data_IF_448876073106
#
_entry.id   IF_448876073106
#
_cell.length_a   1.000
_cell.length_b   1.000
_cell.length_c   1.000
_cell.angle_alpha   90.00
_cell.angle_beta   90.00
_cell.angle_gamma   90.00
#
_symmetry.space_group_name_H-M   'P 1'
#
loop_
_entity.id
_entity.type
_entity.pdbx_description
1 polymer ?
#
# COMPACT_ATOMS: atom_id res chain seq x y z
N UNK A 1 8.02 4.00 -14.09
CA UNK A 1 7.22 4.92 -12.81
C UNK A 1 8.02 4.44 -11.33
N UNK A 2 8.16 5.72 -10.59
CA UNK A 2 9.07 5.78 -9.67
C UNK A 2 7.91 5.25 -8.23
N UNK A 3 8.61 5.20 -7.34
CA UNK A 3 7.14 4.56 -6.13
C UNK A 3 6.60 6.18 -5.60
N UNK A 4 7.11 6.97 -5.69
CA UNK A 4 6.18 8.22 -5.46
C UNK A 4 4.96 8.52 -6.14
N UNK A 5 5.53 8.27 -7.34
CA UNK A 5 4.68 8.03 -8.68
C UNK A 5 3.37 6.95 -8.54
N UNK A 6 3.90 5.80 -8.15
CA UNK A 6 3.26 4.76 -8.01
C UNK A 6 1.74 4.82 -6.69
N UNK A 7 2.59 5.41 -5.55
CA UNK A 7 1.82 5.92 -4.13
C UNK A 7 0.73 6.99 -4.89
N UNK A 8 1.22 7.85 -5.25
CA UNK A 8 0.30 8.74 -6.11
C UNK A 8 -0.93 8.51 -7.12
N UNK A 9 -0.53 7.43 -7.97
CA UNK A 9 -1.59 7.15 -8.74
C UNK A 9 -2.60 5.76 -7.86
N UNK A 10 -2.31 5.11 -6.64
CA UNK A 10 -2.62 4.33 -5.93
C UNK A 10 -3.71 5.32 -5.14
N UNK A 11 -3.72 5.97 -4.39
CA UNK A 11 -4.59 7.09 -3.43
C UNK A 11 -5.47 7.59 -4.64
N UNK A 12 -5.25 8.06 -5.52
CA UNK A 12 -6.04 8.70 -6.61
C UNK A 12 -7.13 7.96 -6.99
N UNK A 13 -6.72 6.47 -7.71
CA UNK A 13 -7.51 5.54 -8.43
C UNK A 13 -8.36 4.48 -7.49
N UNK A 14 -7.37 5.01 -6.04
CA UNK A 14 -8.35 4.40 -4.71
C UNK A 14 -8.62 2.70 -4.58
N UNK A 15 -7.33 2.46 -5.64
CA UNK A 15 -7.46 0.87 -5.83
C UNK A 15 -5.92 0.35 -5.86
N UNK A 16 -5.97 -0.96 -4.68
CA UNK A 16 -4.67 -2.05 -5.10
C UNK A 16 -4.81 -2.96 -6.09
N UNK A 17 -4.18 -3.24 -6.92
CA UNK A 17 -4.05 -3.90 -8.30
C UNK A 17 -3.40 -5.33 -7.63
N UNK A 18 -3.98 -6.93 -7.68
CA UNK A 18 -3.36 -7.86 -7.65
C UNK A 18 -2.18 -8.17 -8.58
N UNK A 19 -1.38 -8.80 -8.16
CA UNK A 19 -0.47 -9.66 -9.75
C UNK A 19 -0.14 -10.96 -8.56
N UNK A 20 0.45 -11.87 -9.85
CA UNK A 20 0.44 -13.36 -9.53
C UNK A 20 1.94 -13.19 -8.64
N UNK A 21 1.86 -13.94 -7.61
CA UNK A 21 3.33 -13.59 -6.78
C UNK A 21 4.11 -15.13 -7.04
N UNK A 22 5.42 -15.30 -6.55
CA UNK A 22 6.48 -16.18 -6.90
C UNK A 22 5.93 -17.28 -6.44
N UNK A 23 4.92 -17.52 -5.41
CA UNK A 23 4.05 -19.20 -5.15
C UNK A 23 3.34 -19.14 -6.27
N UNK A 24 3.21 -18.26 -7.45
CA UNK A 24 1.45 -18.68 -7.95
C UNK A 24 0.52 -18.82 -7.47
N UNK A 25 -0.87 -19.34 -7.92
CA UNK A 25 -2.17 -19.39 -7.85
C UNK A 25 -3.02 -18.28 -8.05
N UNK A 26 -3.78 -17.96 -7.09
CA UNK A 26 -5.00 -16.40 -7.98
C UNK A 26 -3.80 -15.29 -7.39
N UNK A 27 -3.76 -14.03 -8.38
CA UNK A 27 -3.35 -13.13 -7.93
C UNK A 27 -3.75 -12.26 -6.83
N UNK A 28 -2.55 -11.60 -6.20
CA UNK A 28 -2.67 -11.36 -4.40
C UNK A 28 -2.03 -9.88 -4.66
N UNK A 29 -2.91 -8.89 -3.55
CA UNK A 29 -2.34 -7.82 -2.67
C UNK A 29 -1.64 -8.19 -1.88
N UNK A 30 -0.24 -8.08 -1.49
CA UNK A 30 0.62 -8.24 -0.24
C UNK A 30 0.85 -7.28 0.00
N UNK A 31 0.58 -7.73 1.63
CA UNK A 31 1.07 -7.11 2.69
C UNK A 31 2.07 -7.38 3.74
N UNK A 32 2.85 -6.68 4.63
CA UNK A 32 3.56 -7.28 5.40
C UNK A 32 3.60 -6.62 6.38
N UNK A 33 3.14 -7.30 7.86
CA UNK A 33 2.78 -6.86 9.30
C UNK A 33 3.71 -6.98 10.46
N UNK A 34 3.98 -5.52 10.36
CA UNK A 34 5.13 -5.16 11.48
C UNK A 34 4.95 -4.29 12.54
N UNK A 35 5.74 -4.69 13.87
CA UNK A 35 5.53 -3.50 14.18
C UNK A 35 6.40 -2.43 14.39
N UNK A 36 5.68 -0.93 15.00
CA UNK A 36 6.61 0.14 14.51
C UNK A 36 8.44 -0.24 15.02
N UNK A 37 8.78 -0.75 15.70
CA UNK A 37 10.09 -1.24 15.50
C UNK A 37 10.69 -2.11 14.69
N UNK A 38 9.78 -3.23 13.82
CA UNK A 38 9.99 -4.00 13.08
C UNK A 38 10.67 -2.96 11.50
N UNK A 39 9.04 -1.87 11.85
CA UNK A 39 9.11 -0.91 10.28
C UNK A 39 10.73 0.20 10.52
N UNK A 40 11.08 0.65 11.54
CA UNK A 40 12.27 0.94 11.98
C UNK A 40 13.45 0.13 11.24
N UNK A 41 13.36 -1.12 12.23
CA UNK A 41 14.10 -1.68 11.09
C UNK A 41 14.23 -2.55 10.00
N UNK A 42 13.25 -2.28 9.53
CA UNK A 42 13.53 -2.72 7.88
C UNK A 42 13.71 -1.21 6.98
N UNK A 43 13.35 0.20 7.34
CA UNK A 43 13.47 0.79 6.96
C UNK A 43 14.99 0.93 6.84
N UNK A 44 15.88 0.72 8.03
CA UNK A 44 17.73 0.82 8.40
C UNK A 44 18.04 -0.12 7.81
N UNK A 45 17.96 -1.29 7.23
CA UNK A 45 18.80 -2.79 7.25
C UNK A 45 18.09 -2.78 5.79
N UNK A 46 17.27 -2.45 5.18
CA UNK A 46 17.06 -3.03 3.96
C UNK A 46 16.88 -1.64 3.05
N UNK A 47 17.13 -2.01 1.50
CA UNK A 47 16.75 -1.02 0.49
C UNK A 47 15.43 -0.76 0.47
N UNK A 48 14.48 -0.73 0.77
CA UNK A 48 12.98 -0.72 1.10
C UNK A 48 12.95 0.96 0.83
N UNK A 49 12.37 1.25 -0.13
CA UNK A 49 12.10 2.70 -0.46
C UNK A 49 10.82 3.67 0.51
N UNK A 50 10.97 4.21 1.07
CA UNK A 50 10.09 4.68 2.34
C UNK A 50 8.88 5.66 1.57
N UNK A 51 7.52 4.29 0.87
CA UNK A 51 6.74 4.53 0.45
C UNK A 51 5.49 3.82 0.35
N UNK A 52 4.47 3.98 1.81
CA UNK A 52 3.90 2.61 1.80
C UNK A 52 2.13 3.06 2.43
N UNK A 53 1.84 1.99 2.60
CA UNK A 53 -0.02 2.72 2.39
C UNK A 53 0.35 1.41 4.08
N UNK A 54 -0.48 2.04 4.85
CA UNK A 54 -0.63 1.41 6.52
C UNK A 54 -2.37 1.36 6.69
N UNK A 55 -2.21 -0.03 7.18
CA UNK A 55 -3.65 -0.64 6.77
C UNK A 55 -3.74 -1.22 8.66
N UNK A 56 -5.28 -0.71 9.29
CA UNK A 56 -5.54 -1.77 10.64
C UNK A 56 -5.70 -3.47 9.45
N UNK A 57 -5.25 -4.27 10.54
CA UNK A 57 -4.85 -5.63 10.41
C UNK A 57 -5.99 -6.47 9.76
N UNK A 58 -7.14 -5.93 11.33
CA UNK A 58 -8.89 -6.63 11.11
C UNK A 58 -9.30 -6.40 9.63
N UNK A 59 -9.20 -5.26 8.94
CA UNK A 59 -9.91 -5.00 7.61
C UNK A 59 -9.07 -5.17 6.82
N UNK A 60 -7.90 -5.49 6.96
CA UNK A 60 -7.25 -6.50 6.20
C UNK A 60 -7.68 -7.86 5.97
N UNK A 61 -7.91 -8.52 7.27
CA UNK A 61 -8.67 -9.71 7.06
C UNK A 61 -10.40 -9.77 7.27
N UNK A 62 -10.92 -9.30 7.22
CA UNK A 62 -12.06 -9.01 6.89
C UNK A 62 -12.45 -9.01 5.42
N UNK A 63 -11.23 -8.34 4.15
CA UNK A 63 -10.82 -8.38 2.98
C UNK A 63 -11.08 -9.63 2.23
N UNK A 64 -10.76 -10.55 3.39
CA UNK A 64 -10.09 -11.85 2.56
C UNK A 64 -8.45 -11.96 2.85
N UNK A 65 -8.07 -11.20 3.48
CA UNK A 65 -6.78 -11.54 3.95
C UNK A 65 -6.48 -12.38 4.84
N UNK A 66 -5.15 -12.54 4.64
CA UNK A 66 -4.32 -13.54 5.90
C UNK A 66 -3.04 -13.93 5.60
N UNK A 67 -2.25 -14.33 7.21
CA UNK A 67 -1.10 -14.38 6.78
C UNK A 67 -0.34 -15.34 5.40
N UNK A 68 0.48 -15.55 5.36
CA UNK A 68 1.67 -16.55 4.46
C UNK A 68 2.10 -18.39 5.59
N UNK A 69 1.90 -19.28 4.58
CA UNK A 69 2.51 -20.18 5.49
C UNK A 69 3.80 -20.13 4.62
N UNK A 70 5.06 -20.62 5.38
CA UNK A 70 6.01 -21.31 4.84
C UNK A 70 6.34 -22.89 4.72
N UNK A 71 6.02 -23.32 4.18
CA UNK A 71 6.27 -24.37 3.89
C UNK A 71 7.62 -24.98 3.48
N UNK A 72 8.49 -25.74 4.42
CA UNK A 72 9.15 -26.97 3.76
C UNK A 72 9.25 -27.41 1.89
N UNK A 73 9.85 -27.31 1.45
CA UNK A 73 9.94 -28.01 0.12
C UNK A 73 9.31 -29.14 0.02
N UNK A 74 9.12 -30.54 1.09
CA UNK A 74 8.49 -31.25 0.69
C UNK A 74 6.85 -31.02 1.70
N UNK A 75 6.80 -30.38 2.33
CA UNK A 75 5.34 -30.00 2.60
C UNK A 75 4.34 -29.01 1.46
N UNK A 76 5.14 -27.95 0.72
CA UNK A 76 5.10 -27.12 -0.17
C UNK A 76 4.57 -28.26 -1.24
N UNK A 77 5.75 -29.42 -1.51
CA UNK A 77 5.51 -30.60 -2.49
C UNK A 77 4.20 -31.07 -2.33
N UNK A 78 3.75 -31.48 -1.18
CA UNK A 78 2.81 -32.27 -0.96
C UNK A 78 1.53 -32.05 -0.88
N UNK A 79 1.44 -30.45 -0.31
CA UNK A 79 0.64 -29.58 -0.70
C UNK A 79 0.22 -28.58 -2.52
N UNK A 80 0.46 -29.44 -3.41
CA UNK A 80 0.39 -29.04 -5.07
C UNK A 80 -0.75 -29.56 -5.41
N UNK A 81 -2.19 -29.90 -4.70
CA UNK A 81 -3.07 -30.11 -4.94
C UNK A 81 -4.33 -29.11 -4.63
N UNK A 82 -3.81 -28.01 -3.63
CA UNK A 82 -4.24 -26.78 -3.33
C UNK A 82 -5.15 -26.13 -4.34
N UNK A 83 -6.42 -25.46 -4.02
CA UNK A 83 -6.74 -24.45 -4.92
C UNK A 83 -6.41 -23.44 -5.02
N UNK A 84 -6.40 -22.74 -6.50
CA UNK A 84 -5.31 -21.71 -6.44
C UNK A 84 -5.10 -20.30 -5.54
N UNK A 85 -6.62 -19.88 -4.79
CA UNK A 85 -7.05 -19.22 -4.09
C UNK A 85 -6.03 -19.54 -2.64
N UNK A 86 -6.18 -21.37 -2.18
CA UNK A 86 -5.23 -21.24 -0.92
C UNK A 86 -3.49 -21.31 -1.39
N UNK A 87 -3.63 -22.18 -2.42
CA UNK A 87 -2.00 -21.60 -3.51
C UNK A 87 -1.64 -20.35 -3.06
N UNK A 88 -2.35 -19.49 -3.24
CA UNK A 88 -1.55 -18.08 -3.07
C UNK A 88 -1.09 -17.57 -1.95
N UNK A 89 -1.36 -18.27 -0.83
CA UNK A 89 -1.11 -18.17 0.72
C UNK A 89 0.35 -19.50 1.11
N UNK A 90 0.81 -20.19 0.19
CA UNK A 90 1.74 -20.93 0.77
C UNK A 90 2.73 -21.21 -0.21
N UNK A 91 3.79 -20.66 0.74
CA UNK A 91 5.45 -20.09 -0.06
C UNK A 91 6.25 -20.82 0.13
N UNK A 92 6.89 -21.63 -0.57
CA UNK A 92 8.31 -22.45 -0.18
C UNK A 92 8.99 -21.70 0.58
N UNK A 93 9.55 -22.37 1.40
CA UNK A 93 10.58 -22.06 2.28
C UNK A 93 12.01 -22.92 2.13
N UNK A 94 12.91 -22.47 1.06
CA UNK A 94 14.35 -22.88 0.62
C UNK A 94 15.13 -22.59 1.65
N UNK A 95 16.13 -23.47 2.07
CA UNK A 95 17.43 -23.39 2.89
C UNK A 95 17.76 -22.20 2.99
N UNK A 96 17.95 -21.54 3.87
CA UNK A 96 19.09 -19.84 3.88
C UNK A 96 18.03 -18.80 3.41
N UNK A 97 16.68 -19.43 3.02
CA UNK A 97 16.15 -18.16 3.13
C UNK A 97 16.15 -17.16 4.20
N UNK A 98 15.87 -15.99 3.91
CA UNK A 98 15.85 -14.90 5.10
C UNK A 98 13.63 -14.58 4.69
N UNK A 99 13.14 -14.93 4.27
CA UNK A 99 11.95 -14.40 4.46
C UNK A 99 11.14 -14.40 5.36
N UNK A 100 11.29 -14.86 6.26
CA UNK A 100 10.21 -15.33 7.54
C UNK A 100 10.28 -13.99 8.43
N UNK A 101 11.06 -13.23 8.40
CA UNK A 101 11.25 -11.90 9.28
C UNK A 101 9.60 -10.33 8.51
N UNK A 102 9.34 -11.14 7.16
CA UNK A 102 8.95 -10.09 6.43
C UNK A 102 7.10 -9.93 6.84
N UNK A 103 6.75 -11.16 7.79
CA UNK A 103 5.56 -11.81 8.44
C UNK A 103 4.45 -11.10 7.34
N UNK A 104 4.90 -11.78 5.79
CA UNK A 104 3.72 -11.28 4.78
C UNK A 104 1.89 -12.25 4.62
N UNK A 105 1.27 -10.92 4.46
CA UNK A 105 0.16 -11.14 4.22
C UNK A 105 -0.44 -11.06 3.11
N UNK A 106 -1.33 -11.52 2.62
CA UNK A 106 -1.71 -11.74 0.89
C UNK A 106 -3.70 -11.57 1.17
N UNK A 107 -4.31 -11.06 0.22
CA UNK A 107 -5.47 -10.94 0.01
C UNK A 107 -5.67 -11.62 -1.47
N UNK A 108 -5.83 -13.20 -1.72
CA UNK A 108 -6.33 -13.40 -3.05
C UNK A 108 -7.43 -12.79 -3.47
N UNK A 109 -7.32 -12.71 -5.06
CA UNK A 109 -8.30 -12.22 -5.74
C UNK A 109 -8.50 -12.75 -7.38
N UNK A 110 -10.07 -13.30 -7.81
CA UNK A 110 -9.71 -13.88 -9.01
C UNK A 110 -8.68 -13.35 -9.98
N UNK A 111 -8.79 -14.30 -11.05
CA UNK A 111 -7.76 -13.48 -11.95
C UNK A 111 -8.65 -13.22 -12.89
N UNK A 112 -10.72 -12.74 -13.25
CA UNK A 112 -11.53 -12.43 -13.88
C UNK A 112 -11.69 -10.91 -13.28
N UNK A 113 -12.02 -10.18 -14.25
CA UNK A 113 -12.16 -8.48 -13.98
C UNK A 113 -14.05 -8.61 -13.23
N UNK A 114 -14.30 -7.69 -12.61
CA UNK A 114 -13.52 -7.01 -11.42
C UNK A 114 -12.52 -6.95 -10.40
N UNK A 115 -12.40 -8.42 -10.28
CA UNK A 115 -11.93 -8.97 -8.92
C UNK A 115 -10.44 -9.47 -8.87
N UNK A 116 -9.38 -8.61 -9.73
CA UNK A 116 -8.39 -8.09 -9.50
C UNK A 116 -8.22 -6.70 -8.69
N UNK A 117 -9.03 -6.36 -7.96
CA UNK A 117 -8.22 -4.83 -7.25
C UNK A 117 -8.83 -5.54 -6.22
N UNK A 118 -8.46 -4.33 -4.81
CA UNK A 118 -9.42 -4.00 -3.97
C UNK A 118 -9.14 -2.66 -3.71
N UNK A 119 -10.38 -2.47 -2.83
CA UNK A 119 -10.86 -0.63 -3.44
C UNK A 119 -10.07 -0.46 -1.55
N UNK A 120 -9.56 0.92 -1.81
CA UNK A 120 -9.14 1.34 -0.41
C UNK A 120 -9.64 1.66 1.00
N UNK A 121 -10.96 1.96 0.12
CA UNK A 121 -12.30 2.20 1.47
C UNK A 121 -12.24 0.66 1.81
N UNK A 122 -12.01 -0.60 1.66
CA UNK A 122 -12.62 -2.11 2.29
C UNK A 122 -11.19 -2.10 3.32
N UNK A 123 -10.17 -1.52 3.16
CA UNK A 123 -8.88 -1.87 3.53
C UNK A 123 -8.75 -0.95 4.97
N UNK A 124 -9.70 0.03 5.18
CA UNK A 124 -9.80 1.38 6.84
C UNK A 124 -8.32 2.07 6.63
N UNK A 125 -7.51 2.92 5.48
CA UNK A 125 -6.70 2.88 5.25
C UNK A 125 -6.48 4.00 6.85
N UNK A 126 -5.05 3.68 7.32
CA UNK A 126 -4.65 4.71 8.63
C UNK A 126 -3.31 5.55 8.77
N UNK A 127 -3.17 5.31 8.22
CA UNK A 127 -1.86 6.06 7.51
C UNK A 127 -0.95 6.15 6.21
N UNK A 128 0.39 6.79 6.00
CA UNK A 128 0.71 6.65 4.94
C UNK A 128 2.54 7.24 5.30
N UNK A 129 3.15 6.33 4.63
CA UNK A 129 4.76 6.25 5.08
C UNK A 129 5.26 7.04 3.55
N UNK A 130 5.92 7.86 3.87
CA UNK A 130 6.36 9.22 2.82
C UNK A 130 8.00 9.03 2.35
N UNK A 131 8.46 8.97 1.69
CA UNK A 131 10.17 9.19 1.44
C UNK A 131 10.09 10.89 0.97
N UNK A 132 9.32 11.61 1.30
CA UNK A 132 10.17 13.15 1.09
C UNK A 132 8.79 13.72 2.13
N UNK A 133 9.05 14.76 3.20
CA UNK A 133 8.58 15.29 4.24
C UNK A 133 7.31 15.98 3.52
N UNK A 134 8.18 16.69 2.37
CA UNK A 134 7.53 17.74 1.27
C UNK A 134 6.10 17.31 0.25
N UNK A 135 6.47 15.91 0.27
CA UNK A 135 5.46 14.95 -0.42
C UNK A 135 4.43 15.50 -0.14
N UNK A 136 2.94 16.00 -1.00
CA UNK A 136 1.90 16.48 -1.01
C UNK A 136 0.76 15.30 -1.49
N UNK A 137 1.70 14.09 -2.44
CA UNK A 137 0.41 13.21 -3.25
C UNK A 137 -0.63 14.77 -4.14
N UNK A 138 -0.38 16.25 -4.23
CA UNK A 138 -0.81 16.01 -5.14
C UNK A 138 -1.64 16.46 -6.61
N UNK A 139 -2.77 16.71 -7.31
CA UNK A 139 -2.43 16.66 -8.52
C UNK A 139 -3.06 18.07 -9.21
N UNK A 140 -2.77 18.55 -10.40
CA UNK A 140 -3.35 19.41 -10.99
C UNK A 140 -4.68 18.64 -12.11
N UNK A 141 -5.34 18.81 -11.19
CA UNK A 141 -6.74 18.77 -11.63
C UNK A 141 -7.64 19.78 -11.73
N UNK A 142 -8.47 19.60 -12.63
CA UNK A 142 -9.76 20.78 -12.41
C UNK A 142 -10.78 20.23 -12.00
N UNK A 143 -11.67 21.14 -11.01
CA UNK A 143 -12.73 20.59 -10.19
C UNK A 143 -13.64 21.61 -10.83
N UNK A 144 -15.20 20.95 -10.55
CA UNK A 144 -16.21 22.21 -10.93
C UNK A 144 -16.92 22.02 -8.92
N UNK A 145 -16.70 23.40 -8.73
CA UNK A 145 -17.27 23.69 -7.92
C UNK A 145 -18.77 23.30 -7.60
N UNK A 146 -19.16 23.21 -6.70
CA UNK A 146 -20.65 22.34 -6.59
C UNK A 146 -21.74 24.07 -6.25
N UNK A 147 -21.06 24.68 -5.49
CA UNK A 147 -22.05 26.24 -5.51
C UNK A 147 -22.40 26.95 -6.88
N UNK A 148 -20.53 26.85 -7.58
CA UNK A 148 -21.26 27.92 -9.03
C UNK A 148 -21.22 27.37 -10.27
N UNK A 149 -20.65 25.80 -10.19
CA UNK A 149 -20.79 25.10 -11.21
C UNK A 149 -19.60 25.95 -12.43
N UNK A 150 -18.62 26.92 -11.98
CA UNK A 150 -17.31 27.07 -12.38
C UNK A 150 -15.98 25.99 -12.74
N UNK A 151 -15.64 25.65 -13.58
CA UNK A 151 -14.57 24.75 -13.61
C UNK A 151 -13.41 25.83 -13.11
N UNK A 152 -12.57 24.91 -12.21
CA UNK A 152 -11.44 25.45 -11.44
C UNK A 152 -10.08 24.74 -11.59
N UNK A 153 -9.11 25.17 -12.26
CA UNK A 153 -7.80 24.62 -11.90
C UNK A 153 -7.10 24.73 -10.51
N UNK A 154 -6.55 23.77 -10.41
CA UNK A 154 -5.68 23.87 -9.04
C UNK A 154 -4.80 22.48 -8.69
N UNK A 155 -4.33 22.64 -7.40
CA UNK A 155 -3.67 21.56 -7.03
C UNK A 155 -4.57 20.55 -5.94
N UNK A 156 -5.18 19.44 -6.18
CA UNK A 156 -6.07 18.83 -5.40
C UNK A 156 -5.21 17.36 -4.90
N UNK A 157 -5.56 17.41 -3.40
CA UNK A 157 -5.35 16.17 -2.23
C UNK A 157 -6.26 14.97 -2.67
N UNK A 158 -5.59 13.65 -2.82
CA UNK A 158 -6.53 12.51 -3.21
C UNK A 158 -7.22 12.63 -2.09
N UNK A 159 -8.67 12.39 -2.28
CA UNK A 159 -9.76 12.45 -1.06
C UNK A 159 -9.67 11.15 -0.09
N UNK A 160 -8.91 10.22 -0.04
CA UNK A 160 -8.72 8.71 1.14
C UNK A 160 -7.26 9.66 1.78
N UNK A 161 -6.71 10.82 1.37
CA UNK A 161 -5.28 11.00 2.15
C UNK A 161 -6.00 12.06 3.12
N UNK A 162 -6.76 12.66 2.86
CA UNK A 162 -7.07 13.70 3.78
C UNK A 162 -7.29 13.70 5.31
N UNK A 163 -6.57 14.12 5.83
CA UNK A 163 -6.68 14.15 7.60
C UNK A 163 -5.90 13.03 8.33
N UNK A 164 -5.36 11.71 7.45
CA UNK A 164 -4.38 10.66 7.34
C UNK A 164 -3.47 11.31 8.26
N UNK A 165 -2.40 10.53 9.44
CA UNK A 165 -0.95 10.66 9.81
C UNK A 165 -0.41 10.20 8.37
N UNK A 166 0.88 11.19 8.22
CA UNK A 166 1.69 10.50 7.70
C UNK A 166 3.42 10.33 8.62
N UNK A 167 3.77 9.82 7.72
CA UNK A 167 5.47 9.07 8.91
C UNK A 167 6.17 9.01 7.99
N UNK A 168 7.27 9.86 7.83
CA UNK A 168 8.47 10.11 7.22
C UNK A 168 9.62 9.86 7.65
N UNK A 169 10.79 8.89 6.99
CA UNK A 169 11.50 8.25 7.31
C UNK A 169 12.91 8.86 7.36
N UNK A 170 13.35 9.78 9.01
CA UNK A 170 14.40 10.56 8.64
C UNK A 170 15.66 10.02 8.37
N UNK A 171 16.20 10.23 7.29
CA UNK A 171 17.24 9.26 7.71
C UNK A 171 18.65 10.12 8.01
N UNK A 172 18.24 10.94 8.36
CA UNK A 172 19.44 11.99 9.07
C UNK A 172 19.61 10.91 10.49
N UNK A 173 18.52 11.19 11.22
CA UNK A 173 18.48 10.63 12.57
C UNK A 173 18.01 9.07 12.59
N UNK A 174 17.89 8.22 11.53
CA UNK A 174 17.57 6.76 11.21
C UNK A 174 16.26 6.38 12.07
N UNK A 175 15.44 7.55 12.05
CA UNK A 175 13.81 7.53 12.56
C UNK A 175 12.57 7.41 11.87
N UNK A 176 11.79 6.83 12.72
CA UNK A 176 10.16 7.32 11.73
C UNK A 176 9.93 8.88 12.63
N UNK A 177 9.61 9.24 11.99
CA UNK A 177 8.99 11.09 11.77
C UNK A 177 7.23 11.00 11.90
N UNK A 178 6.82 11.19 12.67
CA UNK A 178 5.23 11.36 12.03
C UNK A 178 5.09 13.00 11.73
N UNK A 179 4.54 13.05 10.43
CA UNK A 179 4.14 14.38 9.77
C UNK A 179 3.08 15.09 10.25
N UNK A 180 2.29 16.14 10.32
CA UNK A 180 1.16 16.81 9.89
C UNK A 180 0.43 16.23 8.64
N UNK A 181 -1.21 15.88 9.19
CA UNK A 181 -1.82 15.27 7.89
C UNK A 181 -2.18 16.41 7.02
N UNK A 182 -2.12 15.96 5.32
CA UNK A 182 -2.93 16.85 4.59
C UNK A 182 -3.80 16.93 5.22
N UNK A 183 -4.31 18.30 4.99
CA UNK A 183 -5.70 18.93 4.90
C UNK A 183 -6.08 19.53 3.49
N UNK A 184 -7.24 19.02 3.32
CA UNK A 184 -7.57 20.03 2.10
C UNK A 184 -8.14 21.53 2.29
N UNK A 185 -7.19 22.43 1.83
CA UNK A 185 -6.95 23.53 0.46
C UNK A 185 -5.89 24.17 0.35
N UNK A 186 -5.43 23.86 -0.48
CA UNK A 186 -4.04 24.88 -0.78
C UNK A 186 -4.81 25.34 -2.02
N UNK A 187 -5.51 26.46 -2.08
CA UNK A 187 -5.81 27.34 -3.27
C UNK A 187 -4.84 28.35 -3.96
N UNK A 188 -3.85 27.69 -4.34
CA UNK A 188 -2.76 28.85 -4.36
C UNK A 188 -3.38 29.48 -5.96
N UNK A 189 -4.05 30.54 -5.76
CA UNK A 189 -4.44 30.95 -6.68
C UNK A 189 -3.16 31.63 -7.66
N UNK A 190 -3.07 30.99 -8.80
CA UNK A 190 -1.89 31.54 -10.05
C UNK A 190 -2.90 32.37 -10.68
N UNK A 191 -3.30 33.42 -10.49
CA UNK A 191 -4.01 34.43 -11.58
C UNK A 191 -2.90 33.97 -12.65
N UNK A 192 -3.73 33.45 -13.68
CA UNK A 192 -2.65 33.72 -15.33
C UNK A 192 -2.26 35.04 -16.00
N UNK A 193 -1.01 34.91 -16.12
CA UNK A 193 -0.78 35.97 -17.26
C UNK A 193 -0.80 35.29 -18.43
#
# INVERSE_FOLDING_TARGET
MSPTERLTSILWDGHLRAFVTDSGGDPAVCFTESTWRGLDFVMRERPHQPWGLMFDRQSVYDAGGGPIWHARPEEHQALSDLSPRLRARVVRLDPGSDRLHEREWRIPRAPCEPSTTVALSELQLVGLLVGDPRWAGVRWEHCVSATTGVRQWGHFFPPLSSGLPRFWWDPSSARLRRLPPLFGRGLEYRAGA
#
